data_IF_576827336247
#
_entry.id   IF_576827336247
#
_cell.length_a   1.000
_cell.length_b   1.000
_cell.length_c   1.000
_cell.angle_alpha   90.00
_cell.angle_beta   90.00
_cell.angle_gamma   90.00
#
_symmetry.space_group_name_H-M   'P 1'
#
loop_
_entity.id
_entity.type
_entity.pdbx_description
1 polymer ?
#
# COMPACT_ATOMS: atom_id res chain seq x y z
N UNK A 1 11.30 29.48 -38.25
CA UNK A 1 10.93 30.30 -36.81
C UNK A 1 11.88 29.08 -36.11
N UNK A 2 11.96 28.15 -36.19
CA UNK A 2 12.76 26.68 -35.15
C UNK A 2 14.29 27.64 -35.73
N UNK A 3 14.54 27.36 -37.00
CA UNK A 3 16.19 27.51 -37.71
C UNK A 3 16.48 28.93 -37.39
N UNK A 4 15.43 29.94 -37.35
CA UNK A 4 16.54 31.27 -36.80
C UNK A 4 16.98 31.15 -35.09
N UNK A 5 16.18 30.35 -34.47
CA UNK A 5 16.04 30.27 -33.12
C UNK A 5 17.82 29.54 -32.86
N UNK A 6 17.68 28.51 -33.64
CA UNK A 6 19.39 27.72 -33.45
C UNK A 6 20.02 28.48 -33.92
N UNK A 7 20.31 29.72 -34.68
CA UNK A 7 21.47 30.31 -35.24
C UNK A 7 21.84 31.51 -33.69
N UNK A 8 20.68 31.51 -33.05
CA UNK A 8 20.92 32.17 -31.92
C UNK A 8 21.76 31.85 -30.76
N UNK A 9 23.41 32.46 -30.52
CA UNK A 9 24.32 31.88 -29.71
C UNK A 9 23.73 31.57 -28.18
N UNK A 10 22.85 32.57 -27.40
CA UNK A 10 22.32 32.53 -26.15
C UNK A 10 21.27 31.42 -26.50
N UNK A 11 20.08 30.76 -27.61
CA UNK A 11 19.85 29.71 -27.85
C UNK A 11 21.06 28.28 -27.80
N UNK A 12 21.87 28.33 -28.67
CA UNK A 12 22.63 27.62 -28.83
C UNK A 12 23.71 26.78 -26.83
N UNK A 13 23.78 28.30 -26.57
CA UNK A 13 24.16 27.61 -25.26
C UNK A 13 23.55 26.95 -24.19
N UNK A 14 22.30 27.57 -24.81
CA UNK A 14 20.69 26.84 -23.60
C UNK A 14 20.75 25.55 -23.99
N UNK A 15 20.70 25.44 -25.21
CA UNK A 15 20.77 23.67 -25.76
C UNK A 15 22.08 22.84 -25.87
N UNK A 16 23.15 23.26 -25.75
CA UNK A 16 24.85 22.66 -25.34
C UNK A 16 24.31 22.31 -23.83
N UNK A 17 23.76 23.33 -22.77
CA UNK A 17 23.60 22.79 -21.27
C UNK A 17 22.80 22.07 -20.74
N UNK A 18 21.58 21.94 -22.21
CA UNK A 18 20.31 20.76 -21.94
C UNK A 18 21.30 19.29 -22.41
N UNK A 19 22.10 19.72 -23.65
CA UNK A 19 22.69 18.15 -23.83
C UNK A 19 23.68 17.62 -22.68
N UNK A 20 24.85 18.53 -21.61
CA UNK A 20 25.27 18.35 -21.16
C UNK A 20 24.32 17.82 -19.74
N UNK A 21 23.44 18.17 -19.42
CA UNK A 21 22.85 17.90 -18.29
C UNK A 21 21.66 16.73 -18.66
N UNK A 22 21.71 16.06 -20.16
CA UNK A 22 21.33 14.82 -20.56
C UNK A 22 22.71 13.97 -20.34
N UNK A 23 23.91 14.17 -20.55
CA UNK A 23 24.82 13.72 -20.87
C UNK A 23 25.76 13.44 -19.83
N UNK A 24 25.12 14.11 -18.60
CA UNK A 24 26.01 13.97 -17.16
C UNK A 24 25.25 13.05 -15.91
N UNK A 25 25.18 12.04 -15.91
CA UNK A 25 25.10 10.50 -14.97
C UNK A 25 24.96 11.31 -13.37
N UNK A 26 25.57 12.48 -12.88
CA UNK A 26 25.94 13.20 -11.62
C UNK A 26 24.52 14.26 -11.94
N UNK A 27 24.20 14.72 -12.20
CA UNK A 27 22.83 15.37 -11.96
C UNK A 27 22.42 14.58 -11.28
N UNK A 28 22.33 15.11 -9.99
CA UNK A 28 21.80 14.75 -8.85
C UNK A 28 20.37 14.42 -9.13
N UNK A 29 20.32 12.95 -9.05
CA UNK A 29 18.50 12.49 -9.46
C UNK A 29 17.71 13.53 -8.23
N UNK A 30 17.28 14.45 -8.99
CA UNK A 30 15.83 15.01 -7.81
C UNK A 30 15.26 13.63 -7.38
N UNK A 31 15.66 13.33 -5.94
CA UNK A 31 14.81 12.48 -5.60
C UNK A 31 13.37 12.33 -5.95
N UNK A 32 13.11 12.02 -7.02
CA UNK A 32 12.12 10.78 -7.19
C UNK A 32 12.08 10.09 -5.95
N UNK A 33 11.32 10.35 -5.06
CA UNK A 33 11.34 8.97 -3.81
C UNK A 33 11.21 7.78 -4.48
N UNK A 34 12.54 7.36 -4.46
CA UNK A 34 12.53 5.71 -5.24
C UNK A 34 11.11 4.78 -4.50
N UNK A 35 10.88 4.58 -5.82
CA UNK A 35 9.90 3.82 -6.19
C UNK A 35 10.29 2.43 -4.66
N UNK A 36 9.52 2.60 -3.86
CA UNK A 36 9.54 1.68 -2.37
C UNK A 36 8.21 1.85 -2.07
N UNK A 37 7.95 0.50 -1.36
CA UNK A 37 6.34 0.36 -1.05
C UNK A 37 7.25 -0.58 0.48
N UNK A 38 6.86 0.20 1.48
CA UNK A 38 7.67 -0.44 2.68
C UNK A 38 5.97 -1.68 3.88
N UNK A 39 6.78 -2.44 4.29
CA UNK A 39 5.78 -3.09 4.89
C UNK A 39 5.87 -2.67 6.29
N UNK A 40 5.02 -3.03 7.22
CA UNK A 40 4.83 -2.06 8.46
C UNK A 40 6.09 -2.91 9.31
N UNK A 41 7.09 -3.72 8.89
CA UNK A 41 8.24 -4.52 9.48
C UNK A 41 9.20 -3.96 9.19
N UNK A 42 8.74 -3.20 8.09
CA UNK A 42 10.16 -1.99 7.44
C UNK A 42 11.27 -3.12 6.62
N UNK A 43 10.70 -3.64 6.31
CA UNK A 43 10.59 -4.48 4.54
C UNK A 43 10.34 -3.82 3.33
N UNK A 44 11.16 -3.70 1.86
CA UNK A 44 10.98 -3.13 1.23
C UNK A 44 10.91 -3.97 0.46
N UNK A 45 9.39 -4.29 -0.50
CA UNK A 45 8.37 -4.57 -1.20
C UNK A 45 8.65 -4.84 -2.90
N UNK A 46 8.95 -3.45 -2.93
CA UNK A 46 8.95 -2.83 -4.32
C UNK A 46 9.85 -3.88 -5.47
N UNK A 47 10.83 -3.95 -5.16
CA UNK A 47 11.64 -5.13 -6.05
C UNK A 47 11.35 -6.25 -6.49
N UNK A 48 10.37 -6.94 -5.38
CA UNK A 48 9.22 -7.73 -6.09
C UNK A 48 8.54 -7.47 -6.83
N UNK A 49 8.00 -6.49 -6.15
CA UNK A 49 6.75 -5.91 -6.74
C UNK A 49 7.12 -5.85 -8.78
N UNK A 50 7.85 -5.36 -8.65
CA UNK A 50 8.77 -4.41 -9.98
C UNK A 50 9.27 -6.19 -11.04
N UNK A 51 10.20 -7.04 -10.36
CA UNK A 51 10.27 -8.57 -10.86
C UNK A 51 9.13 -9.12 -11.36
N UNK A 52 7.92 -9.11 -10.99
CA UNK A 52 6.97 -10.01 -10.63
C UNK A 52 6.11 -10.00 -12.21
N UNK A 53 6.63 -11.09 -13.24
CA UNK A 53 6.49 -11.05 -14.58
C UNK A 53 4.74 -11.41 -14.57
N UNK A 54 3.82 -11.67 -13.88
CA UNK A 54 2.53 -11.66 -13.49
C UNK A 54 1.73 -10.31 -13.15
N UNK A 55 0.50 -10.55 -13.51
CA UNK A 55 -0.38 -9.09 -13.28
C UNK A 55 -0.43 -9.10 -11.75
N UNK A 56 -0.20 -7.41 -11.17
CA UNK A 56 -0.56 -7.13 -9.83
C UNK A 56 -1.02 -6.21 -9.93
N UNK A 57 -2.65 -6.04 -9.27
CA UNK A 57 -2.98 -5.13 -8.86
C UNK A 57 -2.62 -4.21 -7.76
N UNK A 58 -2.52 -3.15 -7.52
CA UNK A 58 -1.82 -2.27 -6.86
C UNK A 58 -3.09 -0.96 -6.54
N UNK A 59 -3.56 -1.61 -5.04
CA UNK A 59 -5.27 -0.31 -4.51
C UNK A 59 -4.03 0.71 -3.56
N UNK A 60 -4.28 2.03 -5.03
CA UNK A 60 -3.81 3.31 -3.96
C UNK A 60 -4.34 4.76 -3.38
N UNK A 61 -4.20 4.86 -2.31
CA UNK A 61 -4.62 5.45 -1.48
C UNK A 61 -3.69 6.55 -0.63
N UNK A 62 -3.75 8.24 -1.15
CA UNK A 62 -2.77 8.71 -1.01
C UNK A 62 -2.96 10.02 0.38
N UNK A 63 -4.71 9.71 0.26
CA UNK A 63 -4.98 10.44 1.55
C UNK A 63 -6.34 9.81 2.21
N UNK A 64 -6.06 9.48 3.51
CA UNK A 64 -7.41 8.73 4.35
C UNK A 64 -7.71 9.82 5.03
N UNK A 65 -9.08 9.73 4.86
CA UNK A 65 -9.77 10.78 5.84
C UNK A 65 -10.80 9.93 7.29
N UNK A 66 -9.84 9.64 8.43
CA UNK A 66 -10.24 9.32 9.50
C UNK A 66 -10.20 9.88 10.75
N UNK A 67 -10.45 10.25 11.62
CA UNK A 67 -10.21 10.03 13.10
C UNK A 67 -10.20 9.09 13.99
N UNK A 68 -9.00 9.55 15.10
CA UNK A 68 -8.50 8.31 15.53
C UNK A 68 -8.66 9.02 17.09
N UNK A 69 -9.14 8.48 18.28
CA UNK A 69 -9.32 8.55 19.42
C UNK A 69 -8.80 7.75 20.31
N UNK A 70 -8.04 7.69 20.77
CA UNK A 70 -7.19 7.29 21.80
C UNK A 70 -7.81 7.01 23.09
N UNK A 71 -8.64 5.70 23.35
CA UNK A 71 -9.20 5.36 24.49
C UNK A 71 -7.92 4.38 25.49
N UNK A 72 -8.46 4.42 26.90
CA UNK A 72 -7.66 3.51 27.85
C UNK A 72 -8.63 2.52 27.91
N UNK A 73 -8.59 1.23 27.48
CA UNK A 73 -8.84 -0.04 27.66
C UNK A 73 -7.88 -1.05 28.95
N UNK A 74 -9.05 -1.27 29.28
CA UNK A 74 -8.40 -2.54 30.46
C UNK A 74 -8.22 -3.71 30.24
N UNK A 75 -7.01 -4.44 29.83
CA UNK A 75 -6.77 -6.12 28.79
C UNK A 75 -6.47 -6.93 29.88
N UNK A 76 -7.27 -7.94 29.91
CA UNK A 76 -7.18 -9.00 31.24
C UNK A 76 -6.67 -9.50 30.81
N UNK A 77 -5.16 -10.22 31.09
CA UNK A 77 -4.63 -11.26 30.60
C UNK A 77 -4.24 -12.34 31.44
N UNK A 78 -5.10 -13.62 31.59
CA UNK A 78 -5.05 -14.60 32.34
C UNK A 78 -3.41 -15.48 32.12
N UNK A 79 -3.05 -15.59 33.44
CA UNK A 79 -1.63 -16.26 33.51
C UNK A 79 -1.51 -17.00 34.29
N UNK A 80 -0.97 -18.10 34.50
CA UNK A 80 -0.97 -19.24 34.86
C UNK A 80 0.66 -19.37 36.08
N UNK A 81 0.25 -18.59 37.37
CA UNK A 81 1.76 -19.19 38.04
C UNK A 81 2.01 -20.10 38.66
N UNK A 82 2.97 -20.71 38.97
CA UNK A 82 3.63 -21.99 38.98
C UNK A 82 4.34 -21.48 40.52
N UNK A 83 3.55 -21.91 41.57
CA UNK A 83 4.88 -21.83 42.44
C UNK A 83 5.35 -23.40 42.95
N UNK A 84 6.56 -23.28 43.72
CA UNK A 84 6.56 -24.60 44.04
C UNK A 84 6.47 -24.91 45.74
N UNK A 85 6.22 -25.41 46.41
CA UNK A 85 5.95 -24.90 48.26
C UNK A 85 6.92 -26.24 48.49
N UNK A 86 7.55 -25.96 49.42
CA UNK A 86 8.80 -26.84 49.41
C UNK A 86 7.82 -27.00 51.45
N UNK A 87 7.77 -28.19 51.58
CA UNK A 87 7.39 -28.29 53.23
C UNK A 87 8.28 -29.80 53.61
N UNK A 88 8.37 -29.99 54.40
CA UNK A 88 9.02 -31.28 55.61
C UNK A 88 7.92 -32.65 54.92
N UNK A 89 7.26 -32.53 54.20
CA UNK A 89 6.40 -34.02 53.94
C UNK A 89 7.06 -34.02 51.92
N UNK A 90 7.50 -33.05 51.63
CA UNK A 90 8.14 -32.51 49.92
C UNK A 90 7.53 -31.85 49.34
N UNK A 91 7.96 -31.80 48.25
CA UNK A 91 7.87 -30.58 46.98
C UNK A 91 6.73 -30.73 46.35
N UNK A 92 5.55 -29.22 46.60
CA UNK A 92 4.54 -29.75 45.89
C UNK A 92 4.33 -28.18 44.30
N UNK A 93 4.21 -28.87 43.32
CA UNK A 93 3.83 -27.81 42.51
C UNK A 93 2.48 -27.32 42.49
N UNK A 94 2.29 -25.88 43.06
CA UNK A 94 0.46 -25.40 43.00
C UNK A 94 0.60 -24.62 41.77
N UNK A 95 0.04 -24.72 40.83
CA UNK A 95 -0.35 -23.57 39.46
C UNK A 95 -1.58 -22.72 40.41
N UNK A 96 -1.71 -21.87 39.91
CA UNK A 96 -3.29 -20.57 40.47
C UNK A 96 -3.20 -20.31 38.61
N UNK A 97 -4.50 -19.62 38.59
CA UNK A 97 -4.64 -18.64 37.42
C UNK A 97 -4.76 -17.54 37.84
N UNK A 98 -4.16 -16.39 37.56
CA UNK A 98 -4.31 -14.92 38.07
C UNK A 98 -4.27 -14.28 36.91
N UNK A 99 -5.47 -13.29 37.05
CA UNK A 99 -6.00 -12.02 36.14
C UNK A 99 -4.89 -11.38 36.27
N UNK A 100 -3.88 -11.17 35.32
CA UNK A 100 -3.50 -9.52 35.18
C UNK A 100 -4.46 -8.88 34.46
N UNK A 101 -4.78 -7.32 35.29
CA UNK A 101 -5.00 -6.15 34.23
C UNK A 101 -4.08 -5.34 34.13
N UNK A 102 -4.20 -4.94 33.17
CA UNK A 102 -2.96 -3.95 32.66
C UNK A 102 -3.83 -2.41 31.68
N UNK A 103 -3.73 -1.40 31.65
CA UNK A 103 -4.21 -0.13 31.50
C UNK A 103 -3.16 -0.16 29.62
N UNK A 104 -4.13 -0.33 28.86
CA UNK A 104 -3.26 0.29 27.37
C UNK A 104 -3.94 1.04 26.48
N UNK A 105 -3.21 1.86 25.31
CA UNK A 105 -4.29 2.79 24.94
C UNK A 105 -4.14 1.88 23.59
N UNK A 106 -5.44 2.39 23.09
CA UNK A 106 -6.16 1.95 21.73
C UNK A 106 -6.38 2.61 20.92
N UNK A 107 -6.47 3.14 20.01
CA UNK A 107 -6.82 3.86 19.05
C UNK A 107 -8.28 3.58 18.60
N UNK A 108 -9.63 3.82 18.99
CA UNK A 108 -10.52 3.54 17.59
C UNK A 108 -10.29 4.86 16.55
N UNK A 109 -10.89 4.17 15.58
CA UNK A 109 -10.95 4.53 13.83
C UNK A 109 -12.13 4.80 13.71
N UNK A 110 -12.62 6.24 13.00
CA UNK A 110 -13.89 6.47 12.66
C UNK A 110 -13.55 6.78 10.83
N UNK A 111 -13.34 6.01 10.37
CA UNK A 111 -13.24 6.41 9.02
C UNK A 111 -14.34 7.21 8.11
N UNK A 112 -14.51 7.97 6.83
CA UNK A 112 -15.22 8.75 6.45
C UNK A 112 -16.04 7.58 5.29
N UNK A 113 -17.45 7.76 5.72
CA UNK A 113 -18.58 7.00 5.21
C UNK A 113 -18.15 6.75 3.49
N UNK A 114 -18.00 7.78 2.93
CA UNK A 114 -18.11 7.65 1.44
C UNK A 114 -16.97 7.02 1.02
N UNK A 115 -15.91 6.79 1.82
CA UNK A 115 -14.10 6.49 1.37
C UNK A 115 -14.76 4.95 1.87
N UNK A 116 -15.50 4.39 2.91
CA UNK A 116 -15.33 3.22 3.06
C UNK A 116 -16.70 1.75 1.98
N UNK A 117 -17.59 2.96 1.93
CA UNK A 117 -18.82 2.44 0.79
C UNK A 117 -17.67 2.37 -0.74
N UNK A 118 -17.31 3.14 -0.94
CA UNK A 118 -15.98 2.81 -2.32
C UNK A 118 -15.38 1.59 -2.35
N UNK A 119 -14.82 1.68 -1.05
CA UNK A 119 -13.58 0.62 -1.05
C UNK A 119 -14.69 -1.25 -1.02
N UNK A 120 -16.16 -1.34 -0.15
CA UNK A 120 -17.30 -2.02 -0.08
C UNK A 120 -17.49 -2.28 -1.18
N UNK A 121 -18.41 -0.95 -2.00
CA UNK A 121 -18.84 -1.64 -3.13
C UNK A 121 -18.19 -1.63 -4.34
N UNK A 122 -17.16 -1.23 -4.36
CA UNK A 122 -16.17 -1.19 -5.76
C UNK A 122 -14.96 -2.02 -6.17
N UNK A 123 -14.12 -2.03 -4.95
CA UNK A 123 -13.04 -1.91 -5.12
C UNK A 123 -12.72 -3.77 -4.62
N UNK A 124 -13.38 -3.92 -3.43
CA UNK A 124 -13.42 -5.37 -2.87
C UNK A 124 -14.45 -6.09 -3.55
N UNK A 125 -15.46 -6.33 -3.72
CA UNK A 125 -15.59 -6.92 -4.91
C UNK A 125 -15.03 -7.11 -6.13
N UNK A 126 -14.68 -6.36 -6.70
CA UNK A 126 -13.94 -6.35 -8.06
C UNK A 126 -12.54 -7.18 -7.68
N UNK A 127 -11.57 -7.14 -6.69
CA UNK A 127 -10.38 -7.40 -6.79
C UNK A 127 -10.67 -9.00 -6.41
N UNK A 128 -11.33 -9.32 -5.10
CA UNK A 128 -11.95 -10.42 -4.62
C UNK A 128 -11.73 -11.39 -5.92
N UNK A 129 -12.54 -11.05 -6.82
CA UNK A 129 -13.26 -11.54 -8.22
C UNK A 129 -12.31 -11.93 -9.02
N UNK A 130 -10.97 -11.48 -9.17
CA UNK A 130 -9.90 -11.44 -9.70
C UNK A 130 -8.91 -12.21 -9.19
N UNK A 131 -8.96 -12.14 -7.75
CA UNK A 131 -7.65 -12.76 -6.72
C UNK A 131 -7.89 -14.25 -7.19
N UNK A 132 -9.27 -14.91 -7.74
CA UNK A 132 -9.05 -15.74 -7.93
C UNK A 132 -8.51 -16.66 -8.99
N UNK A 133 -7.79 -15.59 -9.64
CA UNK A 133 -7.35 -16.20 -11.04
C UNK A 133 -5.60 -15.77 -11.48
N UNK A 134 -4.75 -16.24 -10.51
CA UNK A 134 -3.60 -16.31 -10.19
C UNK A 134 -3.28 -14.89 -10.15
N UNK A 135 -3.63 -13.66 -10.00
CA UNK A 135 -3.60 -12.43 -10.62
C UNK A 135 -3.14 -11.95 -8.51
N UNK A 136 -2.03 -10.88 -8.31
CA UNK A 136 -1.68 -10.63 -7.04
C UNK A 136 -2.56 -9.08 -7.04
N UNK A 137 -2.95 -9.17 -6.01
CA UNK A 137 -3.63 -8.34 -5.05
C UNK A 137 -2.80 -7.50 -4.06
N UNK A 138 -2.33 -5.86 -3.93
CA UNK A 138 -2.08 -5.38 -3.05
C UNK A 138 -2.78 -4.14 -2.71
N UNK A 139 -2.42 -4.13 -1.39
CA UNK A 139 -2.91 -2.30 -1.05
C UNK A 139 -1.73 -1.07 -0.68
N UNK A 140 -1.76 -0.12 -0.70
CA UNK A 140 -0.55 0.88 -0.47
C UNK A 140 -1.53 2.36 -0.21
N UNK A 141 -1.04 2.61 1.26
CA UNK A 141 -1.75 3.63 1.53
C UNK A 141 -0.16 4.25 1.94
N UNK A 142 -0.83 5.80 2.06
CA UNK A 142 0.53 7.03 2.40
C UNK A 142 -0.07 7.50 3.79
N UNK A 143 0.50 7.10 4.87
CA UNK A 143 0.62 7.76 6.37
C UNK A 143 -0.19 6.93 7.12
N UNK A 144 -0.60 6.15 7.12
CA UNK A 144 -1.70 5.08 7.58
C UNK A 144 -0.43 3.88 8.67
N UNK A 145 -1.01 4.11 9.98
CA UNK A 145 -0.41 3.34 10.91
C UNK A 145 -0.81 1.83 11.16
N UNK A 146 -0.21 0.89 11.42
CA UNK A 146 -0.53 -0.95 11.25
C UNK A 146 -2.19 -0.82 11.98
N UNK A 147 -2.26 -0.33 13.39
CA UNK A 147 -3.52 -0.24 13.77
C UNK A 147 -4.47 0.07 13.41
N UNK A 148 -3.84 1.35 12.13
CA UNK A 148 -5.24 1.68 11.32
C UNK A 148 -5.55 0.99 10.04
N UNK A 149 -4.41 0.20 10.05
CA UNK A 149 -4.73 -1.14 8.66
C UNK A 149 -5.87 -2.04 9.26
N UNK A 150 -5.40 -2.28 10.64
CA UNK A 150 -6.24 -3.98 10.92
C UNK A 150 -7.54 -3.01 11.09
N UNK A 151 -7.53 -1.82 11.79
CA UNK A 151 -9.17 -1.47 11.61
C UNK A 151 -9.85 -1.33 10.24
N UNK A 152 -9.38 -0.71 9.47
CA UNK A 152 -9.39 -0.59 8.05
C UNK A 152 -10.18 -1.69 7.49
N UNK A 153 -9.29 -3.13 7.82
CA UNK A 153 -9.34 -4.40 6.88
C UNK A 153 -10.61 -4.55 7.69
N UNK A 154 -10.85 -5.20 8.53
CA UNK A 154 -11.84 -4.91 9.62
C UNK A 154 -13.22 -4.21 9.23
N UNK A 155 -12.92 -3.09 9.33
CA UNK A 155 -14.40 -2.33 8.82
C UNK A 155 -14.64 -2.44 7.20
N UNK A 156 -14.00 -2.47 6.62
CA UNK A 156 -13.93 -2.71 5.15
C UNK A 156 -13.97 -3.95 4.63
N UNK A 157 -13.56 -4.95 5.49
CA UNK A 157 -13.78 -6.50 4.72
C UNK A 157 -11.87 -6.51 3.92
N UNK A 158 -11.37 -6.23 3.78
CA UNK A 158 -10.05 -5.75 2.93
C UNK A 158 -9.30 -6.84 3.82
N UNK A 159 -8.71 -8.10 2.36
CA UNK A 159 -7.74 -8.86 3.25
C UNK A 159 -6.80 -9.09 2.02
N UNK A 160 -6.15 -8.19 2.20
CA UNK A 160 -4.95 -7.86 0.80
C UNK A 160 -3.55 -7.41 1.49
N UNK A 161 -2.31 -8.00 1.39
CA UNK A 161 -1.07 -7.30 1.68
C UNK A 161 -1.47 -5.97 1.81
N UNK A 162 -0.51 -5.19 2.75
CA UNK A 162 -0.63 -3.57 2.85
C UNK A 162 0.59 -3.37 3.11
N UNK A 163 0.92 -2.37 2.33
CA UNK A 163 2.35 -1.37 2.43
C UNK A 163 2.09 0.40 2.48
N UNK A 164 2.95 0.66 2.95
CA UNK A 164 3.22 1.91 2.89
C UNK A 164 3.97 2.19 2.36
N UNK A 165 3.80 3.91 1.78
CA UNK A 165 4.63 4.20 0.84
C UNK A 165 4.69 5.92 0.94
N UNK A 166 5.45 6.81 0.59
CA UNK A 166 5.03 8.10 0.43
C UNK A 166 4.09 8.99 -0.38
N UNK A 167 3.55 9.77 0.32
CA UNK A 167 3.00 10.29 -0.38
C UNK A 167 2.86 10.98 -1.75
N UNK A 168 4.01 11.70 -1.81
CA UNK A 168 4.60 12.22 -3.46
C UNK A 168 4.36 10.93 -4.15
N UNK A 169 5.07 10.26 -3.73
CA UNK A 169 5.13 8.55 -5.07
C UNK A 169 3.86 8.81 -5.13
N UNK A 170 3.14 8.41 -4.28
CA UNK A 170 1.78 7.95 -4.35
C UNK A 170 0.59 9.12 -4.85
N UNK A 171 0.81 9.70 -5.01
CA UNK A 171 0.74 11.43 -6.10
C UNK A 171 0.78 11.13 -6.87
N UNK A 172 2.19 10.93 -7.87
CA UNK A 172 2.98 10.50 -8.86
C UNK A 172 1.94 9.72 -9.62
N UNK A 173 2.19 8.54 -8.59
CA UNK A 173 1.70 7.58 -9.10
C UNK A 173 0.04 7.11 -9.42
N UNK A 174 -1.12 7.49 -8.90
CA UNK A 174 -2.27 8.15 -8.76
C UNK A 174 -2.68 9.38 -8.31
N UNK A 175 -3.33 10.31 -8.78
CA UNK A 175 -4.71 10.92 -8.62
C UNK A 175 -6.12 10.81 -7.99
N UNK A 176 -6.30 9.22 -8.30
CA UNK A 176 -7.74 8.97 -7.50
C UNK A 176 -7.42 8.50 -6.29
N UNK A 177 -8.39 8.90 -5.54
CA UNK A 177 -8.15 8.28 -3.72
C UNK A 177 -9.58 7.69 -3.32
N UNK A 178 -9.78 6.53 -3.21
CA UNK A 178 -8.40 5.72 -3.78
C UNK A 178 -8.82 5.47 -5.77
N UNK A 179 -7.48 4.94 -5.83
CA UNK A 179 -7.36 4.48 -7.41
C UNK A 179 -6.88 2.70 -7.18
N UNK A 180 -7.01 2.54 -8.55
CA UNK A 180 -6.54 1.28 -8.92
C UNK A 180 -5.26 1.23 -10.26
N UNK A 181 -4.13 0.78 -9.75
CA UNK A 181 -3.10 0.52 -10.73
C UNK A 181 -3.04 -0.77 -11.88
N UNK A 182 -2.75 -0.99 -12.35
CA UNK A 182 -2.85 -2.70 -12.76
C UNK A 182 -0.76 -2.74 -13.13
N UNK A 183 0.11 -3.34 -12.78
CA UNK A 183 1.62 -3.80 -13.24
C UNK A 183 1.13 -5.04 -13.83
N UNK A 184 2.94 -5.13 -14.54
CA UNK A 184 3.17 -6.36 -15.22
C UNK A 184 4.81 -6.40 -15.47
N UNK A 185 5.35 -7.11 -15.70
CA UNK A 185 6.75 -6.75 -15.66
C UNK A 185 7.43 -5.65 -15.39
N UNK A 186 7.16 -5.48 -14.10
CA UNK A 186 7.92 -3.81 -13.81
C UNK A 186 7.17 -2.42 -14.47
N UNK A 187 6.04 -3.09 -14.94
CA UNK A 187 5.60 -1.94 -16.32
C UNK A 187 4.04 -1.29 -15.83
N UNK A 188 3.77 -0.17 -15.36
CA UNK A 188 2.43 0.03 -15.10
C UNK A 188 1.04 -0.19 -16.85
N UNK A 189 0.87 -1.35 -16.53
CA UNK A 189 -0.25 -1.57 -17.85
C UNK A 189 -1.38 -0.47 -17.93
N UNK A 190 -2.22 0.07 -16.94
CA UNK A 190 -3.17 0.88 -16.90
C UNK A 190 -3.33 1.66 -15.70
N UNK A 191 -4.23 2.47 -15.42
CA UNK A 191 -4.70 2.70 -13.86
C UNK A 191 -6.26 3.47 -14.33
N UNK A 192 -7.12 3.06 -13.13
CA UNK A 192 -8.31 3.42 -13.01
C UNK A 192 -8.75 4.70 -11.86
N UNK A 193 -9.43 5.86 -11.84
CA UNK A 193 -9.86 5.95 -11.24
C UNK A 193 -11.30 5.82 -10.15
N UNK A 194 -11.64 5.34 -9.18
CA UNK A 194 -12.63 4.83 -8.77
C UNK A 194 -14.06 4.87 -9.16
N UNK A 195 -13.74 5.93 -9.59
CA UNK A 195 -15.43 6.23 -10.24
C UNK A 195 -15.55 5.56 -11.81
N UNK A 196 -14.47 5.01 -12.69
CA UNK A 196 -14.31 4.59 -13.69
C UNK A 196 -13.46 2.68 -13.92
N UNK A 197 -13.45 2.22 -12.53
CA UNK A 197 -13.47 0.92 -12.52
C UNK A 197 -14.28 0.29 -13.42
N UNK A 198 -13.69 -0.70 -14.90
CA UNK A 198 -14.21 -1.63 -15.16
C UNK A 198 -14.85 -2.54 -14.46
N UNK A 199 -16.09 -3.30 -14.57
CA UNK A 199 -16.19 -4.79 -14.28
C UNK A 199 -15.48 -5.58 -14.50
N UNK A 200 -15.57 -7.07 -13.87
CA UNK A 200 -14.32 -8.35 -13.93
C UNK A 200 -14.64 -8.75 -15.58
N UNK A 201 -15.58 -9.05 -16.26
CA UNK A 201 -15.47 -9.51 -18.06
C UNK A 201 -15.01 -8.11 -18.89
N UNK A 202 -14.62 -6.93 -18.47
CA UNK A 202 -14.05 -6.13 -18.98
C UNK A 202 -12.63 -6.25 -18.53
N UNK A 203 -12.75 -6.48 -17.10
CA UNK A 203 -10.82 -6.24 -16.84
C UNK A 203 -10.43 -7.00 -17.97
N UNK A 204 -11.40 -8.58 -17.52
CA UNK A 204 -10.21 -9.92 -18.50
C UNK A 204 -9.70 -10.13 -19.42
N UNK A 205 -11.33 -9.38 -20.43
CA UNK A 205 -10.92 -9.23 -21.86
C UNK A 205 -10.10 -8.36 -22.22
N UNK A 206 -9.83 -6.90 -21.75
CA UNK A 206 -9.17 -6.00 -21.83
C UNK A 206 -8.06 -5.87 -21.61
N UNK A 207 -7.17 -6.22 -20.56
CA UNK A 207 -6.55 -5.91 -19.51
C UNK A 207 -5.52 -7.36 -19.07
N UNK A 208 -5.89 -8.33 -19.01
CA UNK A 208 -5.47 -9.33 -18.25
C UNK A 208 -5.43 -10.45 -19.74
N UNK A 209 -6.23 -10.50 -20.37
CA UNK A 209 -5.76 -11.50 -22.10
C UNK A 209 -4.49 -11.16 -22.68
N UNK A 210 -3.49 -11.98 -22.47
CA UNK A 210 -2.08 -11.94 -23.24
C UNK A 210 -2.34 -11.87 -24.49
N UNK A 211 -3.31 -11.99 -25.04
CA UNK A 211 -3.19 -12.03 -26.85
C UNK A 211 -3.95 -10.18 -27.22
N UNK A 212 -4.61 -9.49 -26.30
CA UNK A 212 -4.97 -8.11 -26.30
C UNK A 212 -3.75 -7.47 -26.43
N UNK A 213 -2.44 -7.41 -25.32
CA UNK A 213 -1.83 -6.71 -25.26
C UNK A 213 -0.42 -7.03 -26.23
N UNK A 214 -0.45 -8.07 -26.84
CA UNK A 214 0.66 -7.81 -28.47
C UNK A 214 0.20 -7.18 -29.31
N UNK A 215 -0.62 -6.03 -29.02
CA UNK A 215 -0.89 -4.69 -29.89
C UNK A 215 -0.41 -3.57 -30.09
N UNK A 216 0.56 -3.31 -29.20
CA UNK A 216 1.21 -1.62 -28.86
C UNK A 216 2.49 -2.36 -28.36
#
# INVERSE_FOLDING_TARGET
YLDSFKSNAQFKASWETLDQIKSTPSIARTKISDFDLVTFDGESYAEQLLADPNYSFLMVSTKLNYTAISEDIIVRDSTQIVDTITSQAGIAVVSRDTILERKIKRNKYTWDPEYLEILKSKFIPLLDSLRSESVSVHAVFGGLTEEGVIDLSKQSGMSYPVYEADDLLLKTIMRSNPGLVLFKDGKIIHKWHYRQLPDRSEMRQKYLNEEANKIY
#
